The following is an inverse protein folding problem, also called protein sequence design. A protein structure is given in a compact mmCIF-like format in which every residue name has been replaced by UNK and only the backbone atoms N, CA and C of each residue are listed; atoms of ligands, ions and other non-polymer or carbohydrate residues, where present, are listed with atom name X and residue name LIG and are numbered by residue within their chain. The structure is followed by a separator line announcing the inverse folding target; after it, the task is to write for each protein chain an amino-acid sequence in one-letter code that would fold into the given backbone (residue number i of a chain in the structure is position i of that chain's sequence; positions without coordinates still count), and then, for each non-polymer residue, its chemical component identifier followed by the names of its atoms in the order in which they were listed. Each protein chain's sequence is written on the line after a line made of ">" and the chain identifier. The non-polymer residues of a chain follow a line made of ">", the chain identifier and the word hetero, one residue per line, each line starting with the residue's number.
data_IF_234539888636
#
_entry.id   IF_234539888636
#
_cell.length_a   1.000
_cell.length_b   1.000
_cell.length_c   1.000
_cell.angle_alpha   90.00
_cell.angle_beta   90.00
_cell.angle_gamma   90.00
#
_symmetry.space_group_name_H-M   'P 1'
#
loop_
_entity.id
_entity.type
_entity.pdbx_description
1 polymer ?
#
# COMPACT_ATOMS: atom_id res chain seq x y z
N UNK A 1 -1.63 -43.54 -25.85
CA UNK A 1 -1.78 -43.35 -24.65
C UNK A 1 -1.46 -42.01 -24.50
N UNK A 2 -1.67 -41.14 -23.89
CA UNK A 2 -2.14 -39.74 -23.30
C UNK A 2 -1.64 -39.61 -22.24
N UNK A 3 -0.15 -39.15 -22.33
CA UNK A 3 0.32 -38.97 -20.77
C UNK A 3 0.01 -36.81 -20.93
N UNK A 4 -1.15 -37.21 -19.55
CA UNK A 4 -1.35 -36.09 -19.60
C UNK A 4 -0.28 -35.45 -18.43
N UNK A 5 0.60 -34.47 -19.02
CA UNK A 5 1.17 -33.91 -18.36
C UNK A 5 0.59 -32.81 -17.44
N UNK A 6 0.03 -32.81 -16.22
CA UNK A 6 -0.26 -31.88 -15.45
C UNK A 6 0.92 -31.39 -14.70
N UNK A 7 1.18 -29.96 -15.79
CA UNK A 7 1.95 -28.73 -15.75
C UNK A 7 1.36 -28.32 -14.76
N UNK A 8 2.25 -28.67 -13.38
CA UNK A 8 1.65 -28.35 -11.95
C UNK A 8 2.33 -26.53 -11.91
N UNK A 9 1.57 -25.81 -12.74
CA UNK A 9 1.49 -24.39 -12.95
C UNK A 9 1.84 -24.06 -11.29
N UNK A 10 3.14 -24.06 -10.67
CA UNK A 10 3.90 -23.45 -9.66
C UNK A 10 2.61 -22.09 -9.31
N UNK A 11 1.45 -22.30 -8.45
CA UNK A 11 0.85 -20.88 -7.95
C UNK A 11 1.88 -20.31 -7.58
N UNK A 12 2.79 -19.73 -7.82
CA UNK A 12 3.40 -18.66 -7.23
C UNK A 12 2.27 -17.69 -6.41
N UNK A 13 1.76 -17.32 -5.23
CA UNK A 13 1.46 -16.97 -4.15
C UNK A 13 2.66 -15.22 -3.93
N UNK A 14 2.10 -14.50 -5.10
CA UNK A 14 3.12 -13.01 -4.37
C UNK A 14 1.78 -12.28 -3.74
N UNK A 15 2.08 -12.17 -3.11
CA UNK A 15 1.27 -11.23 -2.25
C UNK A 15 0.52 -9.69 -3.59
N UNK A 16 -0.37 -9.78 -3.90
CA UNK A 16 -0.82 -8.87 -5.06
C UNK A 16 -1.75 -7.59 -4.03
N UNK A 17 -1.52 -6.73 -4.54
CA UNK A 17 -2.61 -5.77 -4.08
C UNK A 17 -3.72 -5.51 -4.76
N UNK A 18 -5.08 -6.32 -4.29
CA UNK A 18 -6.28 -6.12 -4.34
C UNK A 18 -6.81 -4.71 -5.15
N UNK A 19 -7.06 -3.85 -3.80
CA UNK A 19 -7.64 -2.57 -3.32
C UNK A 19 -6.88 -1.84 -2.91
N UNK A 20 -6.97 -0.02 -2.80
CA UNK A 20 -6.27 0.62 -1.99
C UNK A 20 -7.41 1.81 -1.84
N UNK A 21 -7.05 2.16 -0.32
CA UNK A 21 -8.45 3.28 -0.09
C UNK A 21 -7.50 4.40 0.37
N UNK A 22 -7.18 5.27 -0.10
CA UNK A 22 -7.54 6.08 -1.24
C UNK A 22 -6.57 5.14 -2.41
N UNK A 23 -7.66 5.04 -3.52
CA UNK A 23 -6.90 4.35 -4.71
C UNK A 23 -5.64 6.03 -5.36
N UNK A 24 -5.35 4.59 -6.56
CA UNK A 24 -4.59 5.39 -7.06
C UNK A 24 -5.04 6.36 -8.01
N UNK A 25 -4.49 8.24 -8.19
CA UNK A 25 -5.14 8.80 -8.83
C UNK A 25 -6.46 9.47 -8.38
N UNK A 26 -6.77 8.83 -7.11
CA UNK A 26 -7.90 9.46 -6.00
C UNK A 26 -7.47 10.91 -5.70
N UNK A 27 -8.84 11.60 -6.19
CA UNK A 27 -8.67 13.08 -5.65
C UNK A 27 -9.73 13.46 -4.66
N UNK A 28 -9.56 14.02 -3.20
CA UNK A 28 -10.60 14.66 -2.54
C UNK A 28 -10.09 14.66 -1.34
N UNK A 29 -10.97 15.09 -0.33
CA UNK A 29 -10.96 15.12 1.18
C UNK A 29 -9.70 14.46 2.20
N UNK A 30 -8.83 14.74 3.14
CA UNK A 30 -8.16 13.90 3.35
C UNK A 30 -8.63 12.70 3.86
N UNK A 31 -7.78 11.67 3.84
CA UNK A 31 -8.48 10.64 4.24
C UNK A 31 -8.02 10.59 6.09
N UNK A 32 -8.55 9.63 6.81
CA UNK A 32 -8.33 9.05 8.05
C UNK A 32 -7.12 8.33 8.75
N UNK A 33 -6.91 7.53 7.42
CA UNK A 33 -6.23 6.24 6.97
C UNK A 33 -6.04 5.66 5.28
N UNK A 34 -4.93 5.16 5.95
CA UNK A 34 -4.88 4.37 4.25
C UNK A 34 -4.87 3.11 4.46
N UNK A 35 -5.77 2.20 3.71
CA UNK A 35 -5.73 1.00 3.65
C UNK A 35 -5.42 0.24 2.43
N UNK A 36 -4.71 -0.84 2.63
CA UNK A 36 -4.25 -1.76 1.21
C UNK A 36 -4.48 -3.25 1.85
N UNK A 37 -5.11 -3.51 0.46
CA UNK A 37 -6.25 -5.53 0.84
C UNK A 37 -5.17 -5.82 -0.07
N UNK A 38 -4.35 -7.18 0.07
CA UNK A 38 -3.59 -8.14 -0.61
C UNK A 38 -4.26 -9.17 -0.75
N UNK A 39 -3.35 -10.12 -1.52
CA UNK A 39 -4.07 -11.35 -1.85
C UNK A 39 -3.63 -12.35 -0.81
N UNK A 40 -2.95 -12.06 -0.40
CA UNK A 40 -2.25 -12.61 0.67
C UNK A 40 -2.17 -12.77 2.05
N UNK A 41 -2.09 -13.42 3.28
CA UNK A 41 -1.45 -13.22 4.45
C UNK A 41 0.08 -12.45 4.17
N UNK A 42 -0.23 -11.10 5.23
CA UNK A 42 1.12 -10.35 5.73
C UNK A 42 2.19 -10.65 7.13
N UNK A 43 3.17 -10.83 6.86
CA UNK A 43 3.64 -10.54 8.39
C UNK A 43 3.53 -9.02 8.40
N UNK A 44 2.88 -8.59 9.52
CA UNK A 44 3.01 -7.54 10.05
C UNK A 44 4.46 -6.74 10.09
N UNK A 45 5.66 -7.37 10.86
CA UNK A 45 6.70 -7.09 11.45
C UNK A 45 7.73 -6.10 10.46
N UNK A 46 7.29 -6.63 8.97
CA UNK A 46 7.89 -6.64 7.95
C UNK A 46 7.50 -6.46 6.68
N UNK A 47 6.28 -5.58 7.44
CA UNK A 47 5.39 -4.97 5.92
C UNK A 47 4.76 -3.00 7.10
N UNK A 48 5.05 -2.39 5.89
CA UNK A 48 4.89 -1.23 5.94
C UNK A 48 4.40 -0.27 4.97
N UNK A 49 4.32 1.04 5.08
CA UNK A 49 3.66 2.43 4.43
C UNK A 49 4.77 3.70 4.95
N UNK A 50 5.12 4.28 3.45
CA UNK A 50 5.47 5.53 3.94
C UNK A 50 4.47 6.34 2.87
N UNK A 51 4.61 7.59 3.55
CA UNK A 51 3.37 8.86 3.30
C UNK A 51 4.46 9.92 2.69
N UNK A 52 4.51 10.31 1.35
CA UNK A 52 5.48 11.52 0.91
C UNK A 52 5.00 12.39 0.44
N UNK A 53 4.69 13.64 0.87
CA UNK A 53 4.01 14.94 0.10
C UNK A 53 4.88 14.71 -1.39
N UNK A 54 4.77 14.94 -2.35
CA UNK A 54 5.40 15.40 -3.55
C UNK A 54 5.17 16.79 -4.02
N UNK A 55 4.23 17.17 -3.86
CA UNK A 55 3.58 18.69 -4.42
C UNK A 55 2.48 19.27 -3.22
N UNK A 56 2.39 21.08 -3.77
CA UNK A 56 1.59 21.55 -2.65
C UNK A 56 1.15 22.73 -3.46
N UNK A 57 -0.15 23.00 -3.50
CA UNK A 57 -0.62 23.86 -4.58
C UNK A 57 -0.03 25.01 -4.64
N UNK A 58 0.38 25.91 -5.43
CA UNK A 58 1.27 26.77 -5.89
C UNK A 58 2.64 26.94 -5.03
N UNK A 59 3.39 25.93 -4.82
CA UNK A 59 4.69 25.50 -4.76
C UNK A 59 5.06 24.55 -5.13
N UNK A 60 6.48 24.38 -6.09
CA UNK A 60 7.53 23.83 -6.13
C UNK A 60 8.23 23.07 -4.93
N UNK A 61 8.09 22.00 -4.22
CA UNK A 61 8.67 21.13 -3.20
C UNK A 61 9.41 20.37 -3.17
N UNK A 62 10.84 19.86 -2.75
CA UNK A 62 11.35 18.53 -2.92
C UNK A 62 10.08 17.54 -1.95
N UNK A 63 10.51 16.37 -1.79
CA UNK A 63 9.73 15.52 -1.15
C UNK A 63 9.95 15.66 0.06
N UNK A 64 8.45 15.29 0.96
CA UNK A 64 8.55 15.58 1.98
C UNK A 64 7.74 14.21 2.83
N UNK A 65 9.19 13.52 3.81
CA UNK A 65 8.30 12.49 3.98
C UNK A 65 7.41 12.88 5.56
N UNK A 66 6.42 12.06 5.47
CA UNK A 66 4.86 12.36 6.22
C UNK A 66 5.72 12.23 7.65
N UNK A 67 5.23 12.57 8.96
CA UNK A 67 5.66 12.01 9.96
C UNK A 67 4.34 11.61 10.86
N UNK A 68 4.43 10.57 11.91
CA UNK A 68 3.10 10.29 12.18
C UNK A 68 1.95 9.43 11.49
N UNK A 69 2.65 8.18 10.49
CA UNK A 69 1.97 7.54 9.79
C UNK A 69 2.38 6.25 10.34
N UNK A 70 1.53 5.32 10.80
CA UNK A 70 1.94 3.92 11.79
C UNK A 70 0.99 2.87 10.49
N UNK A 71 1.78 2.17 10.60
CA UNK A 71 0.91 0.59 10.04
C UNK A 71 0.57 -0.64 10.77
N UNK A 72 -0.12 -1.08 10.61
CA UNK A 72 -0.42 -2.49 11.52
C UNK A 72 -1.63 -3.14 9.80
N UNK A 73 -1.16 -4.45 10.74
CA UNK A 73 -2.01 -5.29 9.83
C UNK A 73 -3.61 -5.83 10.61
N UNK A 74 -4.62 -5.60 9.99
CA UNK A 74 -5.67 -5.44 10.66
C UNK A 74 -5.73 -7.25 10.48
N UNK A 75 -7.13 -7.14 11.59
CA UNK A 75 -7.71 -8.82 11.82
C UNK A 75 -7.63 -9.51 10.65
N UNK A 76 -8.13 -9.48 9.52
CA UNK A 76 -8.17 -10.59 8.24
C UNK A 76 -7.27 -10.75 8.01
N UNK A 77 -5.62 -10.41 8.31
CA UNK A 77 -4.29 -11.00 7.92
C UNK A 77 -4.12 -10.27 6.62
N UNK A 78 -4.89 -9.91 6.11
CA UNK A 78 -4.74 -9.36 4.67
C UNK A 78 -4.29 -7.91 4.40
N UNK A 79 -5.26 -6.63 4.89
CA UNK A 79 -5.09 -5.44 4.89
C UNK A 79 -3.93 -4.87 5.88
N UNK A 80 -3.22 -4.15 5.07
CA UNK A 80 -2.53 -3.22 5.51
C UNK A 80 -2.88 -2.03 5.67
N UNK A 81 -2.85 -1.33 7.22
CA UNK A 81 -3.36 -0.43 7.63
C UNK A 81 -2.76 0.79 7.75
N UNK A 82 -2.44 2.03 7.58
CA UNK A 82 -1.70 3.24 7.68
C UNK A 82 -2.77 4.44 8.65
N UNK A 83 -2.84 4.26 9.72
CA UNK A 83 -3.16 5.38 10.42
C UNK A 83 -2.65 7.15 10.73
N UNK A 84 -3.02 7.72 10.14
CA UNK A 84 -2.39 9.07 10.38
C UNK A 84 -3.40 10.06 11.59
N UNK A 85 -1.77 10.43 12.50
CA UNK A 85 -2.03 11.00 13.41
C UNK A 85 -2.90 12.30 13.12
N UNK A 86 -2.40 12.90 12.30
CA UNK A 86 -3.28 14.09 11.56
C UNK A 86 -3.71 14.75 10.33
N UNK A 87 -4.60 14.99 9.96
CA UNK A 87 -5.07 15.35 9.08
C UNK A 87 -3.82 15.83 7.54
N UNK A 88 -4.16 15.23 6.65
CA UNK A 88 -3.06 15.42 5.44
C UNK A 88 -3.46 16.64 4.76
N UNK A 89 -2.37 18.30 5.08
CA UNK A 89 -2.76 19.02 3.98
C UNK A 89 -3.31 18.90 2.89
N UNK A 90 -3.49 20.02 2.14
CA UNK A 90 -3.63 19.98 0.26
C UNK A 90 -2.69 19.72 -0.42
N UNK A 91 -2.76 18.73 -1.27
CA UNK A 91 -1.25 18.53 -1.86
C UNK A 91 -1.48 17.01 -2.42
N UNK A 92 -0.61 16.68 -2.99
CA UNK A 92 -0.37 15.46 -3.70
C UNK A 92 0.66 14.12 -3.01
N UNK A 93 0.29 13.66 -2.90
CA UNK A 93 1.39 12.34 -1.88
C UNK A 93 1.27 11.26 -2.60
N UNK A 94 2.46 10.59 -2.69
CA UNK A 94 3.01 9.63 -3.10
C UNK A 94 3.07 8.04 -1.76
N UNK A 95 2.08 6.99 -2.35
CA UNK A 95 1.99 5.85 -0.99
C UNK A 95 3.09 5.19 -1.53
N UNK A 96 4.08 4.47 -0.47
CA UNK A 96 5.11 3.79 -0.97
C UNK A 96 4.86 2.22 0.09
N UNK A 97 4.83 1.15 -0.66
CA UNK A 97 4.58 -0.04 0.30
C UNK A 97 5.29 -0.90 0.17
N UNK A 98 5.96 -1.88 1.44
CA UNK A 98 6.53 -2.50 1.14
C UNK A 98 5.58 -3.88 2.03
N UNK A 99 5.36 -5.23 1.71
CA UNK A 99 4.89 -6.44 2.34
C UNK A 99 5.64 -7.85 1.95
N UNK A 100 5.67 -8.40 3.24
CA UNK A 100 6.02 -9.62 3.22
C UNK A 100 4.84 -10.71 3.25
N UNK A 101 4.74 -10.93 2.50
CA UNK A 101 3.61 -12.48 2.75
C UNK A 101 4.17 -13.59 4.13
N UNK A 102 3.26 -14.43 4.84
CA UNK A 102 3.88 -15.75 5.38
C UNK A 102 4.34 -16.36 4.57
N UNK A 103 4.54 -16.73 3.18
CA UNK A 103 5.12 -17.58 2.51
C UNK A 103 6.24 -16.78 2.24
N UNK A 104 6.90 -16.00 3.09
CA UNK A 104 8.27 -15.27 2.37
C UNK A 104 8.46 -14.41 1.11
N UNK A 105 7.52 -14.55 0.38
CA UNK A 105 7.47 -13.51 -0.70
C UNK A 105 7.42 -11.98 -0.33
N UNK A 106 8.13 -10.80 -1.22
CA UNK A 106 8.33 -9.75 -0.90
C UNK A 106 7.53 -8.78 -2.04
N UNK A 107 6.96 -8.11 -1.33
CA UNK A 107 6.29 -7.06 -3.26
C UNK A 107 6.73 -5.68 -2.57
N UNK A 108 7.00 -4.62 -3.23
CA UNK A 108 7.00 -3.63 -2.73
C UNK A 108 6.21 -2.55 -4.20
N UNK A 109 5.47 -1.39 -4.18
CA UNK A 109 5.12 -0.46 -4.86
C UNK A 109 4.38 0.86 -4.21
N UNK A 110 4.03 1.52 -5.23
CA UNK A 110 4.14 2.91 -4.79
C UNK A 110 2.79 3.44 -5.90
N UNK A 111 2.18 4.36 -5.48
CA UNK A 111 0.53 5.13 -6.20
C UNK A 111 0.59 6.32 -5.57
N UNK A 112 0.10 7.80 -6.44
CA UNK A 112 -0.11 9.10 -6.18
C UNK A 112 -1.78 9.04 -5.45
N UNK A 113 -1.89 9.73 -5.04
CA UNK A 113 -3.37 10.41 -4.52
C UNK A 113 -3.11 12.19 -4.22
N UNK A 114 -4.46 12.58 -4.31
CA UNK A 114 -4.63 14.26 -4.43
C UNK A 114 -5.40 14.16 -3.04
N UNK A 115 -5.07 15.20 -2.05
CA UNK A 115 -5.95 16.20 -1.19
C UNK A 115 -6.54 17.51 -1.43
N UNK A 116 -7.43 17.44 -1.43
CA UNK A 116 -8.02 18.33 -2.29
C UNK A 116 -8.73 19.98 -1.16
#
# INVERSE_FOLDING_TARGET
>A
MAASVLAATAVQAHPKLNSANPAANAVGASPTRIQLVFSEALVAQFSGIDLTMTEMPGMKMGPMKMNGVKATVAADGKTLVATLAKPLPVGTYKVDYHVVSTDTHRIQGSYTFKVQ
#
